data_IF_456919403334
#
_entry.id   IF_456919403334
#
_cell.length_a   1.000
_cell.length_b   1.000
_cell.length_c   1.000
_cell.angle_alpha   90.00
_cell.angle_beta   90.00
_cell.angle_gamma   90.00
#
_symmetry.space_group_name_H-M   'P 1'
#
loop_
_entity.id
_entity.type
_entity.pdbx_description
1 polymer ?
#
# COMPACT_ATOMS: atom_id res chain seq x y z
N UNK A 1 -33.15 -53.50 -37.71
CA UNK A 1 -31.69 -53.07 -36.20
C UNK A 1 -31.52 -51.86 -36.22
N UNK A 2 -31.82 -51.24 -35.93
CA UNK A 2 -31.62 -49.81 -35.36
C UNK A 2 -31.15 -49.72 -33.90
N UNK A 3 -29.96 -49.43 -33.75
CA UNK A 3 -29.16 -49.43 -32.28
C UNK A 3 -29.68 -47.90 -32.18
N UNK A 4 -30.15 -47.82 -30.88
CA UNK A 4 -30.49 -46.79 -30.10
C UNK A 4 -28.95 -46.09 -29.07
N UNK A 5 -27.93 -45.51 -30.07
CA UNK A 5 -26.56 -45.29 -29.01
C UNK A 5 -27.03 -43.98 -27.95
N UNK A 6 -27.38 -44.53 -26.49
CA UNK A 6 -27.78 -43.80 -25.84
C UNK A 6 -26.32 -42.66 -25.14
N UNK A 7 -26.37 -41.64 -25.90
CA UNK A 7 -25.17 -40.77 -24.73
C UNK A 7 -25.94 -40.74 -23.36
N UNK A 8 -25.43 -40.95 -22.46
CA UNK A 8 -24.73 -40.37 -21.51
C UNK A 8 -24.18 -39.33 -20.80
N UNK A 9 -24.63 -38.30 -20.92
CA UNK A 9 -24.44 -36.99 -20.87
C UNK A 9 -23.92 -36.76 -19.32
N UNK A 10 -22.58 -37.21 -19.26
CA UNK A 10 -22.50 -37.20 -17.26
C UNK A 10 -22.41 -35.57 -17.04
N UNK A 11 -23.46 -35.01 -16.60
CA UNK A 11 -23.24 -33.56 -15.49
C UNK A 11 -22.56 -33.90 -14.92
N UNK A 12 -21.38 -33.26 -15.28
CA UNK A 12 -20.81 -32.82 -13.82
C UNK A 12 -21.04 -31.60 -12.94
N UNK A 13 -21.16 -32.28 -11.91
CA UNK A 13 -22.09 -31.24 -10.99
C UNK A 13 -20.84 -30.79 -10.46
N UNK A 14 -20.70 -28.92 -10.34
CA UNK A 14 -20.07 -27.98 -9.86
C UNK A 14 -20.70 -27.80 -8.02
N UNK A 15 -19.52 -27.91 -7.53
CA UNK A 15 -19.70 -28.04 -6.07
C UNK A 15 -19.15 -26.33 -5.81
N UNK A 16 -19.69 -25.37 -5.50
CA UNK A 16 -19.31 -24.34 -4.93
C UNK A 16 -19.20 -23.50 -3.33
N UNK A 17 -17.54 -23.48 -3.13
CA UNK A 17 -17.80 -23.13 -1.71
C UNK A 17 -17.06 -22.15 -1.33
N UNK A 18 -18.02 -21.34 -0.34
CA UNK A 18 -17.60 -20.09 0.15
C UNK A 18 -16.56 -19.77 0.91
N UNK A 19 -15.87 -19.01 0.96
CA UNK A 19 -14.57 -18.53 2.15
C UNK A 19 -15.60 -18.14 3.20
N UNK A 20 -15.09 -18.61 4.63
CA UNK A 20 -15.52 -17.87 5.72
C UNK A 20 -15.55 -16.23 5.92
N UNK A 21 -14.06 -15.27 5.03
CA UNK A 21 -14.00 -14.24 5.21
C UNK A 21 -14.36 -13.61 3.79
N UNK A 22 -15.19 -12.79 3.33
CA UNK A 22 -15.47 -12.33 2.09
C UNK A 22 -15.76 -11.08 2.02
N UNK A 23 -15.65 -10.26 1.27
CA UNK A 23 -15.66 -9.47 0.32
C UNK A 23 -14.35 -7.95 0.77
N UNK A 24 -14.58 -6.84 0.96
CA UNK A 24 -13.76 -5.75 1.35
C UNK A 24 -13.42 -5.95 2.79
N UNK A 25 -12.57 -5.46 2.40
CA UNK A 25 -11.50 -5.07 4.11
C UNK A 25 -11.96 -3.76 4.61
N UNK A 26 -12.03 -4.05 6.04
CA UNK A 26 -12.30 -2.48 6.79
C UNK A 26 -11.83 -1.19 5.57
N UNK A 27 -10.05 -1.14 5.83
CA UNK A 27 -9.65 -0.22 4.86
C UNK A 27 -10.84 0.31 3.40
N UNK A 28 -10.69 -1.04 2.49
CA UNK A 28 -10.96 -0.88 1.44
C UNK A 28 -12.58 -0.42 1.14
N UNK A 29 -13.14 -0.98 1.72
CA UNK A 29 -14.81 -0.28 2.49
C UNK A 29 -14.71 1.06 2.42
N UNK A 30 -14.13 1.49 3.67
CA UNK A 30 -13.69 2.90 3.92
C UNK A 30 -13.61 3.75 2.88
N UNK A 31 -12.45 3.76 1.97
CA UNK A 31 -11.71 4.06 0.81
C UNK A 31 -13.12 4.45 0.01
N UNK A 32 -13.98 3.14 -0.41
CA UNK A 32 -15.27 3.27 -1.66
C UNK A 32 -16.26 4.13 -0.75
N UNK A 33 -16.79 3.87 0.83
CA UNK A 33 -17.95 4.65 1.06
C UNK A 33 -17.37 6.22 1.60
N UNK A 34 -16.27 6.74 1.27
CA UNK A 34 -15.67 8.22 1.51
C UNK A 34 -15.31 8.69 -0.27
N UNK A 35 -15.71 7.34 -1.41
CA UNK A 35 -15.38 7.93 -2.54
C UNK A 35 -17.09 8.48 -3.03
N UNK A 36 -17.54 7.42 -2.61
CA UNK A 36 -19.39 7.55 -2.86
C UNK A 36 -19.82 8.91 -2.22
N UNK A 37 -19.71 9.18 -0.73
CA UNK A 37 -19.39 10.33 -0.46
C UNK A 37 -19.12 11.81 -0.69
N UNK A 38 -18.15 11.87 -1.43
CA UNK A 38 -17.02 12.92 -1.99
C UNK A 38 -18.37 13.40 -2.96
N UNK A 39 -18.68 12.54 -3.56
CA UNK A 39 -19.74 12.97 -4.78
C UNK A 39 -20.86 13.17 -4.30
N UNK A 40 -21.58 13.27 -2.84
CA UNK A 40 -22.36 13.78 -2.70
C UNK A 40 -22.57 15.07 -1.69
N UNK A 41 -21.28 15.18 -1.29
CA UNK A 41 -20.32 16.27 -0.77
C UNK A 41 -20.39 17.50 -1.36
N UNK A 42 -19.66 16.99 -3.04
CA UNK A 42 -19.11 18.06 -3.98
C UNK A 42 -20.02 18.40 -5.14
N UNK A 43 -21.34 17.85 -5.49
CA UNK A 43 -21.68 17.25 -6.31
C UNK A 43 -22.16 18.40 -7.99
N UNK A 44 -21.00 19.64 -7.80
CA UNK A 44 -20.77 20.68 -8.55
C UNK A 44 -19.37 20.41 -9.20
N UNK A 45 -18.70 19.87 -8.52
CA UNK A 45 -16.95 19.52 -8.57
C UNK A 45 -16.88 18.04 -9.47
N UNK A 46 -15.58 18.52 -9.90
CA UNK A 46 -15.01 17.03 -10.49
C UNK A 46 -14.68 16.31 -9.76
N UNK A 47 -14.70 15.18 -9.39
CA UNK A 47 -14.24 14.17 -8.16
C UNK A 47 -13.35 12.73 -9.14
N UNK A 48 -12.07 13.55 -8.38
CA UNK A 48 -10.63 12.33 -8.90
C UNK A 48 -10.17 11.21 -7.89
N UNK A 49 -9.47 10.35 -8.15
CA UNK A 49 -9.01 9.89 -7.49
C UNK A 49 -7.40 9.69 -7.81
N UNK A 50 -6.48 9.67 -6.94
CA UNK A 50 -5.35 9.70 -7.27
C UNK A 50 -4.55 8.14 -7.55
N UNK A 51 -4.63 8.06 -9.18
CA UNK A 51 -4.36 6.86 -8.79
C UNK A 51 -5.48 5.63 -8.92
N UNK A 52 -5.77 4.60 -9.06
CA UNK A 52 -6.41 3.82 -8.61
C UNK A 52 -6.87 3.79 -7.04
N UNK A 53 -7.82 3.76 -7.10
CA UNK A 53 -8.68 3.56 -5.30
C UNK A 53 -8.57 2.94 -4.73
N UNK A 54 -8.30 1.86 -5.31
CA UNK A 54 -8.38 0.36 -4.84
C UNK A 54 -7.99 -1.20 -5.54
N UNK A 55 -7.62 -2.06 -5.63
CA UNK A 55 -7.12 -2.84 -6.33
C UNK A 55 -8.34 -4.19 -7.04
N UNK A 56 -9.52 -3.63 -7.72
CA UNK A 56 -10.65 -4.13 -8.07
C UNK A 56 -11.33 -3.31 -9.29
N UNK A 57 -10.99 -4.00 -10.47
CA UNK A 57 -11.86 -3.44 -11.63
C UNK A 57 -13.32 -3.36 -11.23
N UNK A 58 -13.82 -4.00 -11.69
CA UNK A 58 -15.10 -3.98 -11.48
C UNK A 58 -15.40 -2.67 -9.79
N UNK A 59 -14.98 -2.39 -9.01
CA UNK A 59 -15.29 -1.19 -8.01
C UNK A 59 -15.00 -0.05 -8.89
N UNK A 60 -14.15 -0.02 -9.67
CA UNK A 60 -13.56 0.85 -10.31
C UNK A 60 -14.49 1.88 -10.98
N UNK A 61 -14.57 0.57 -11.77
CA UNK A 61 -15.67 1.15 -12.85
C UNK A 61 -16.97 1.36 -12.03
N UNK A 62 -17.60 0.81 -11.12
CA UNK A 62 -18.96 1.38 -10.71
C UNK A 62 -18.51 2.59 -10.22
N UNK A 63 -17.50 2.81 -10.06
CA UNK A 63 -16.87 4.37 -9.48
C UNK A 63 -17.03 5.10 -10.18
N UNK A 64 -16.39 4.88 -11.87
CA UNK A 64 -16.27 5.64 -12.84
C UNK A 64 -18.10 5.96 -13.54
N UNK A 65 -18.84 4.79 -13.76
CA UNK A 65 -20.14 5.28 -13.92
C UNK A 65 -20.86 5.85 -13.28
N UNK A 66 -20.22 6.32 -11.89
CA UNK A 66 -20.99 7.77 -11.23
C UNK A 66 -20.09 8.89 -11.30
N UNK A 67 -18.90 8.70 -12.23
CA UNK A 67 -18.60 10.27 -12.32
C UNK A 67 -17.38 10.41 -11.71
N UNK A 68 -16.83 9.71 -10.88
CA UNK A 68 -15.19 9.63 -10.49
C UNK A 68 -14.12 9.18 -11.70
N UNK A 69 -13.55 10.24 -11.68
CA UNK A 69 -12.09 9.94 -12.59
C UNK A 69 -11.10 9.66 -11.61
N UNK A 70 -10.19 8.62 -12.63
CA UNK A 70 -8.73 8.53 -12.14
C UNK A 70 -8.02 9.57 -12.94
N UNK A 71 -6.89 10.10 -12.08
CA UNK A 71 -5.65 11.17 -12.01
C UNK A 71 -4.82 10.11 -11.81
N UNK A 72 -3.59 10.76 -12.81
CA UNK A 72 -2.34 10.14 -12.80
C UNK A 72 -1.72 10.70 -11.70
N UNK A 73 -0.41 9.86 -11.42
CA UNK A 73 0.39 10.56 -10.45
C UNK A 73 1.25 11.11 -10.75
N UNK A 74 1.60 11.24 -11.93
CA UNK A 74 2.70 11.92 -12.58
C UNK A 74 2.28 13.08 -13.15
N UNK A 75 0.83 13.62 -13.84
CA UNK A 75 0.51 14.67 -14.22
C UNK A 75 -0.59 15.42 -13.57
N UNK A 76 -0.52 16.66 -12.86
CA UNK A 76 -1.05 17.57 -12.00
C UNK A 76 -2.10 18.46 -13.11
N UNK A 77 -1.39 18.82 -13.86
CA UNK A 77 -1.56 19.86 -14.83
C UNK A 77 -2.89 19.98 -14.99
N UNK A 78 -4.29 18.85 -15.01
CA UNK A 78 -5.36 19.04 -15.21
C UNK A 78 -6.32 20.00 -13.87
N UNK A 79 -5.82 19.48 -12.84
CA UNK A 79 -5.92 19.92 -11.31
C UNK A 79 -6.07 21.12 -11.06
N UNK A 80 -7.34 21.81 -10.37
CA UNK A 80 -7.40 23.07 -9.93
C UNK A 80 -8.33 23.21 -8.73
N UNK A 81 -8.77 24.24 -8.60
CA UNK A 81 -9.16 24.68 -6.95
C UNK A 81 -11.11 24.45 -6.94
N UNK A 82 -11.54 24.39 -8.31
CA UNK A 82 -12.55 23.13 -8.21
C UNK A 82 -12.80 22.06 -8.57
N UNK A 83 -11.75 21.24 -8.27
CA UNK A 83 -11.54 19.73 -8.36
C UNK A 83 -11.32 19.07 -6.97
N UNK A 84 -11.85 17.86 -7.25
CA UNK A 84 -11.37 17.15 -5.21
C UNK A 84 -10.68 16.01 -5.92
N UNK A 85 -9.89 16.24 -5.06
CA UNK A 85 -8.84 14.71 -5.39
C UNK A 85 -9.10 13.89 -3.87
N UNK A 86 -9.48 12.76 -4.52
CA UNK A 86 -9.43 11.36 -2.96
C UNK A 86 -7.91 10.89 -2.99
N UNK A 87 -7.31 10.84 -1.98
CA UNK A 87 -6.13 10.03 -1.52
C UNK A 87 -6.84 8.65 -1.61
N UNK A 88 -6.10 7.59 -2.49
CA UNK A 88 -6.47 6.35 -2.51
C UNK A 88 -5.83 5.66 -0.72
N UNK A 89 -6.57 4.10 -1.06
CA UNK A 89 -6.10 3.56 0.20
C UNK A 89 -5.07 3.05 0.57
N UNK A 90 -3.97 3.23 -0.83
CA UNK A 90 -2.60 2.80 -0.12
C UNK A 90 -1.76 4.15 0.59
N UNK A 91 -2.75 5.41 0.92
CA UNK A 91 -1.42 6.33 0.55
C UNK A 91 -0.91 7.02 -0.70
N UNK A 92 -0.17 8.11 -0.25
CA UNK A 92 1.06 9.05 -0.61
C UNK A 92 1.80 9.68 -0.02
N UNK A 93 3.00 10.35 -0.89
CA UNK A 93 3.73 10.97 -0.14
C UNK A 93 3.22 12.41 0.53
N UNK A 94 3.62 12.79 1.52
CA UNK A 94 3.10 14.06 1.88
C UNK A 94 3.57 14.84 0.72
N UNK A 95 4.34 15.23 0.57
CA UNK A 95 4.68 16.25 -0.71
C UNK A 95 3.83 16.00 -1.97
N UNK A 96 3.07 15.21 -1.87
CA UNK A 96 2.05 14.81 -3.22
C UNK A 96 1.26 15.76 -2.74
N UNK A 97 0.18 15.51 -1.45
CA UNK A 97 -0.90 16.16 -1.05
C UNK A 97 -0.26 18.03 -0.48
N UNK A 98 0.73 18.77 -0.58
CA UNK A 98 1.53 19.32 -0.60
C UNK A 98 1.26 20.75 -2.03
N UNK A 99 1.62 19.62 -3.26
CA UNK A 99 1.54 19.84 -4.39
C UNK A 99 -0.07 19.58 -5.05
N UNK A 100 -1.12 19.11 -4.34
CA UNK A 100 -2.29 18.76 -5.05
C UNK A 100 -3.11 20.02 -4.22
N UNK A 101 -2.48 20.59 -2.84
CA UNK A 101 -3.00 22.05 -2.38
C UNK A 101 -2.47 23.09 -2.73
N UNK A 102 -0.96 23.05 -3.33
CA UNK A 102 -1.01 24.03 -3.91
C UNK A 102 -1.46 24.59 -5.08
N UNK A 103 -2.29 23.89 -5.99
CA UNK A 103 -3.16 23.97 -7.13
C UNK A 103 -4.39 24.38 -6.73
N UNK A 104 -4.61 24.33 -5.54
CA UNK A 104 -6.15 24.73 -4.76
C UNK A 104 -6.87 23.62 -5.15
N UNK A 105 -6.72 22.05 -4.93
CA UNK A 105 -7.53 20.76 -5.15
C UNK A 105 -7.74 21.00 -3.59
N UNK A 106 -8.91 20.90 -3.09
CA UNK A 106 -9.78 20.14 -2.10
C UNK A 106 -9.20 18.79 -1.89
N UNK A 107 -8.79 18.19 -1.10
CA UNK A 107 -8.00 16.46 -0.45
C UNK A 107 -9.18 15.66 -0.10
N UNK A 108 -9.71 15.30 -0.29
CA UNK A 108 -10.12 13.96 0.61
C UNK A 108 -9.45 12.50 1.01
N UNK A 109 -8.82 12.43 2.01
CA UNK A 109 -8.26 11.20 2.31
C UNK A 109 -8.91 9.83 3.05
N UNK A 110 -8.72 8.76 2.15
CA UNK A 110 -9.26 8.01 2.64
C UNK A 110 -8.18 6.88 1.97
N UNK A 111 -6.89 7.07 2.48
CA UNK A 111 -5.90 6.28 3.18
C UNK A 111 -5.90 5.39 4.14
N UNK A 112 -5.83 4.33 4.11
CA UNK A 112 -6.22 2.74 5.12
C UNK A 112 -5.68 3.43 6.41
N UNK A 113 -6.41 3.73 7.90
CA UNK A 113 -6.14 3.97 9.17
C UNK A 113 -4.70 2.77 9.76
N UNK A 114 -4.38 1.60 9.18
CA UNK A 114 -3.40 0.33 9.17
C UNK A 114 -1.70 1.22 8.55
N UNK A 115 -2.42 2.08 7.06
CA UNK A 115 -1.51 2.69 6.30
C UNK A 115 -0.78 3.83 7.08
N UNK A 116 -1.91 5.09 7.50
CA UNK A 116 -1.80 5.86 7.88
C UNK A 116 -1.10 5.35 9.51
N UNK A 117 -0.74 4.65 10.03
CA UNK A 117 -0.25 4.15 11.76
C UNK A 117 1.88 3.90 10.81
N UNK A 118 1.22 3.10 10.09
CA UNK A 118 2.75 2.95 9.32
C UNK A 118 3.72 3.83 8.71
N UNK A 119 3.19 4.74 8.01
CA UNK A 119 3.46 6.44 8.09
C UNK A 119 3.86 7.19 9.52
N UNK A 120 2.99 7.28 9.61
CA UNK A 120 3.19 7.90 11.46
C UNK A 120 4.25 7.00 12.28
N UNK A 121 4.66 6.22 12.08
CA UNK A 121 5.50 5.66 12.85
C UNK A 121 6.80 5.67 11.88
N UNK A 122 7.17 5.38 10.81
CA UNK A 122 8.00 6.04 9.69
C UNK A 122 8.37 7.45 10.08
N UNK A 123 7.39 8.42 9.87
CA UNK A 123 7.87 9.95 10.29
C UNK A 123 8.70 10.04 11.99
N UNK A 124 8.09 9.20 12.97
CA UNK A 124 8.16 9.26 14.09
C UNK A 124 9.84 8.86 14.54
N UNK A 125 10.61 7.63 13.83
CA UNK A 125 11.35 7.22 14.06
C UNK A 125 12.63 8.42 13.14
N UNK A 126 11.95 8.80 12.24
CA UNK A 126 13.04 9.55 11.19
C UNK A 126 13.23 11.02 11.97
N UNK A 127 12.12 11.53 12.28
CA UNK A 127 12.20 12.89 13.31
C UNK A 127 13.33 12.46 14.30
N UNK A 128 13.40 11.43 15.02
CA UNK A 128 14.62 10.96 16.01
C UNK A 128 15.97 10.86 15.30
N UNK A 129 16.32 11.20 14.01
CA UNK A 129 16.95 10.74 13.32
C UNK A 129 17.47 9.16 13.02
N UNK A 130 16.83 8.50 13.69
CA UNK A 130 16.78 7.04 13.56
C UNK A 130 16.72 6.21 12.05
N UNK A 131 16.85 5.20 11.24
CA UNK A 131 17.10 5.24 9.90
C UNK A 131 15.66 4.14 9.95
N UNK A 132 15.08 4.24 8.89
CA UNK A 132 13.72 3.55 8.73
C UNK A 132 13.93 2.80 7.51
N UNK A 133 13.84 1.56 7.64
CA UNK A 133 13.94 -0.03 6.54
C UNK A 133 12.45 0.04 6.55
N UNK A 134 12.03 -0.74 5.17
CA UNK A 134 10.58 -0.72 4.84
C UNK A 134 11.04 -1.68 3.32
N UNK A 135 10.67 -3.09 4.54
CA UNK A 135 10.05 -4.17 3.62
C UNK A 135 8.76 -4.20 3.03
N UNK A 136 8.77 -4.46 1.47
CA UNK A 136 8.34 -4.50 0.96
C UNK A 136 8.28 -4.04 -0.70
N UNK A 137 7.20 -4.20 -1.82
CA UNK A 137 7.41 -3.85 -3.13
C UNK A 137 7.98 -2.47 -3.55
N UNK A 138 9.09 -2.34 -3.78
CA UNK A 138 9.65 -0.72 -4.32
C UNK A 138 8.51 0.01 -5.28
N UNK A 139 7.95 -0.59 -5.90
CA UNK A 139 6.86 0.12 -7.19
C UNK A 139 5.48 0.33 -6.29
N UNK A 140 5.57 -0.51 -5.19
CA UNK A 140 4.11 -0.19 -4.52
C UNK A 140 3.67 1.05 -3.98
N UNK A 141 2.48 1.95 -4.16
CA UNK A 141 2.38 2.85 -3.44
C UNK A 141 2.15 3.14 -2.05
N UNK A 142 1.99 2.08 -1.20
CA UNK A 142 2.24 2.63 0.42
C UNK A 142 3.40 2.12 0.69
N UNK A 143 4.53 1.30 0.31
CA UNK A 143 5.81 1.57 0.26
C UNK A 143 6.26 2.89 -0.12
N UNK A 144 5.97 3.60 -1.16
CA UNK A 144 6.07 5.02 -1.59
C UNK A 144 5.58 5.95 -0.76
N UNK A 145 4.22 5.77 -0.32
CA UNK A 145 3.67 6.85 1.00
C UNK A 145 4.51 6.66 1.92
N UNK A 146 5.24 5.67 2.51
CA UNK A 146 5.66 4.95 3.92
C UNK A 146 6.98 5.98 3.64
N UNK A 147 7.90 5.77 2.64
CA UNK A 147 8.94 6.32 2.36
C UNK A 147 9.00 7.90 2.03
N UNK A 148 8.16 8.16 1.62
CA UNK A 148 8.22 9.69 1.46
C UNK A 148 7.80 10.61 2.78
N UNK A 149 7.49 9.86 4.08
CA UNK A 149 7.15 10.42 5.04
C UNK A 149 8.68 10.30 6.22
N UNK A 150 9.39 9.61 5.51
CA UNK A 150 11.01 9.84 6.42
C UNK A 150 11.61 11.12 5.75
N UNK A 151 11.35 11.02 4.31
CA UNK A 151 12.02 12.57 3.94
C UNK A 151 11.88 13.86 4.86
N UNK A 152 10.59 14.35 4.88
CA UNK A 152 10.59 15.80 5.77
C UNK A 152 10.49 15.60 7.76
N UNK A 153 11.37 14.68 7.97
CA UNK A 153 11.86 14.80 9.40
C UNK A 153 12.86 16.15 9.39
N UNK A 154 12.44 16.71 10.33
CA UNK A 154 13.29 17.61 10.79
C UNK A 154 14.88 17.67 10.57
N UNK A 155 15.45 16.23 10.89
CA UNK A 155 16.33 15.77 11.19
C UNK A 155 17.81 15.66 9.64
N UNK A 156 18.75 15.81 10.26
CA UNK A 156 19.48 15.57 9.21
C UNK A 156 19.68 13.91 8.31
N UNK A 157 18.80 13.70 7.12
CA UNK A 157 18.42 12.52 6.13
C UNK A 157 18.64 11.36 7.23
N UNK A 158 17.69 10.55 7.89
CA UNK A 158 17.25 9.47 7.80
C UNK A 158 17.68 8.52 7.08
N UNK A 159 18.55 7.78 6.89
CA UNK A 159 18.70 6.81 5.73
C UNK A 159 17.29 5.99 5.69
N UNK A 160 16.37 6.10 4.68
CA UNK A 160 15.22 5.22 3.88
C UNK A 160 15.64 4.18 3.46
N UNK A 161 15.71 3.04 3.53
CA UNK A 161 16.21 1.87 2.92
C UNK A 161 14.83 0.96 2.56
N UNK A 162 15.03 0.27 1.26
CA UNK A 162 13.67 -0.51 0.72
C UNK A 162 14.26 -1.74 0.81
N UNK A 163 13.84 -2.89 0.98
CA UNK A 163 13.65 -4.04 0.80
C UNK A 163 12.76 -5.20 0.40
N UNK A 164 13.20 -5.64 -0.59
CA UNK A 164 11.83 -6.32 -1.51
C UNK A 164 11.68 -8.05 -0.65
N UNK A 165 12.77 -8.21 -0.47
CA UNK A 165 12.32 -10.16 -0.09
C UNK A 165 14.00 -10.19 0.94
N UNK A 166 14.43 -11.21 1.30
CA UNK A 166 15.07 -11.71 2.25
C UNK A 166 16.44 -11.81 0.85
N UNK A 167 16.46 -12.02 0.20
CA UNK A 167 17.92 -12.10 -0.98
C UNK A 167 18.61 -10.96 -0.92
N UNK A 168 17.67 -9.65 -1.26
CA UNK A 168 17.84 -8.21 -1.16
C UNK A 168 18.03 -7.89 0.04
N UNK A 169 17.50 -8.61 1.08
CA UNK A 169 18.32 -8.20 2.15
C UNK A 169 19.90 -8.62 2.52
N UNK A 170 19.94 -9.42 2.32
CA UNK A 170 21.53 -10.45 1.91
C UNK A 170 22.46 -10.08 1.30
N UNK A 171 22.03 -8.78 -0.28
CA UNK A 171 22.54 -8.75 -1.03
C UNK A 171 23.46 -6.93 -0.51
N UNK A 172 21.99 -7.08 0.26
CA UNK A 172 22.59 -5.20 0.72
C UNK A 172 24.05 -5.46 1.89
N UNK A 173 23.75 -6.21 2.59
CA UNK A 173 24.28 -6.95 3.73
C UNK A 173 26.26 -6.91 3.00
N UNK A 174 26.01 -7.72 1.88
CA UNK A 174 27.20 -8.57 1.50
C UNK A 174 28.10 -6.87 0.54
N UNK A 175 27.18 -6.49 -0.30
CA UNK A 175 27.66 -5.30 -0.79
C UNK A 175 28.14 -4.16 0.58
N UNK A 176 27.75 -3.68 1.59
CA UNK A 176 28.26 -3.49 2.47
C UNK A 176 29.71 -4.34 3.14
N UNK A 177 29.90 -5.17 3.46
CA UNK A 177 31.32 -5.83 3.91
C UNK A 177 32.44 -5.75 2.56
N UNK A 178 31.58 -5.64 1.15
CA UNK A 178 32.42 -5.40 0.21
C UNK A 178 32.47 -3.74 -0.38
N UNK A 179 32.33 -3.23 0.62
CA UNK A 179 32.62 -1.81 0.85
C UNK A 179 31.66 -1.18 -0.35
N UNK A 180 30.92 -1.96 -1.17
CA UNK A 180 30.49 -1.24 -2.11
C UNK A 180 29.18 0.23 -1.84
N UNK A 181 28.73 -0.04 -0.77
CA UNK A 181 27.65 1.07 -0.41
C UNK A 181 28.34 1.33 0.87
N UNK A 182 27.67 2.22 1.88
CA UNK A 182 27.97 3.51 3.04
C UNK A 182 27.34 2.10 4.08
N UNK A 183 28.00 2.10 5.05
CA UNK A 183 27.87 1.07 6.51
C UNK A 183 26.29 0.90 6.75
N UNK A 184 25.85 -0.15 6.64
CA UNK A 184 24.54 -0.17 7.86
C UNK A 184 24.23 0.72 8.49
N UNK A 185 22.88 1.36 9.47
CA UNK A 185 23.16 1.66 10.24
C UNK A 185 22.86 0.93 11.52
N UNK A 186 23.40 1.39 12.98
CA UNK A 186 23.68 1.29 13.75
C UNK A 186 22.45 0.83 14.47
N UNK A 187 21.67 1.81 14.21
CA UNK A 187 20.12 1.76 15.09
C UNK A 187 19.33 1.90 13.95
N UNK A 188 18.11 0.78 13.74
CA UNK A 188 17.17 1.60 12.37
C UNK A 188 15.50 0.61 13.24
N UNK A 189 14.32 1.16 12.91
CA UNK A 189 13.14 0.34 12.94
C UNK A 189 12.73 0.00 11.55
N UNK A 190 12.50 -1.43 11.61
CA UNK A 190 11.89 -2.25 10.56
C UNK A 190 10.56 -2.26 10.05
N UNK A 191 10.03 -1.82 9.20
CA UNK A 191 8.35 -1.31 8.89
C UNK A 191 8.42 -2.41 7.60
N UNK A 192 7.09 -3.01 7.61
CA UNK A 192 6.73 -3.13 5.94
C UNK A 192 5.08 -2.86 5.37
N UNK A 193 5.52 -3.08 4.00
CA UNK A 193 4.37 -2.99 3.44
C UNK A 193 3.23 -4.11 4.17
N UNK A 194 1.92 -3.22 4.19
CA UNK A 194 0.68 -4.02 5.16
C UNK A 194 0.14 -5.46 5.03
N UNK A 195 0.66 -6.10 3.23
CA UNK A 195 0.10 -7.02 2.43
C UNK A 195 1.23 -8.03 2.34
N UNK A 196 2.75 -7.43 2.79
CA UNK A 196 3.51 -8.44 3.12
C UNK A 196 3.63 -10.17 4.03
N UNK A 197 4.04 -10.84 2.93
CA UNK A 197 3.73 -12.26 4.04
C UNK A 197 4.63 -12.43 5.29
N UNK A 198 4.21 -12.57 6.59
CA UNK A 198 4.72 -12.63 7.69
C UNK A 198 5.85 -13.79 7.12
N UNK A 199 6.25 -14.80 6.58
CA UNK A 199 7.34 -15.45 6.98
C UNK A 199 8.25 -14.57 5.83
N UNK A 200 8.21 -13.90 4.80
CA UNK A 200 9.20 -13.54 4.39
C UNK A 200 9.71 -11.93 5.24
N UNK A 201 8.51 -11.34 5.98
CA UNK A 201 8.94 -10.31 6.96
C UNK A 201 9.75 -10.76 8.14
N UNK A 202 9.53 -11.53 8.42
CA UNK A 202 10.47 -12.46 9.56
C UNK A 202 11.82 -12.99 8.94
N UNK A 203 11.76 -13.15 7.56
CA UNK A 203 13.12 -14.10 7.64
C UNK A 203 14.20 -12.25 7.04
N UNK A 204 13.30 -11.24 6.33
CA UNK A 204 14.05 -10.37 6.31
C UNK A 204 14.58 -9.43 7.61
N UNK A 205 14.01 -9.62 8.70
CA UNK A 205 14.41 -9.18 10.14
C UNK A 205 15.45 -10.14 10.72
N UNK A 206 15.52 -11.37 10.06
CA UNK A 206 16.26 -12.51 10.63
C UNK A 206 17.66 -11.94 10.21
N UNK A 207 17.65 -11.81 9.14
CA UNK A 207 19.20 -11.21 7.96
C UNK A 207 19.45 -9.96 8.61
N UNK A 208 18.78 -8.90 8.86
CA UNK A 208 18.91 -7.83 8.91
C UNK A 208 19.54 -7.52 10.48
N UNK A 209 19.18 -8.06 11.56
CA UNK A 209 19.56 -8.60 13.00
C UNK A 209 20.95 -9.43 12.69
N UNK A 210 21.31 -9.70 12.07
CA UNK A 210 22.92 -9.99 12.23
C UNK A 210 23.75 -9.17 12.23
N UNK A 211 23.38 -7.59 11.19
CA UNK A 211 24.32 -6.77 11.55
C UNK A 211 23.99 -5.38 12.31
N UNK A 212 22.44 -4.96 12.12
CA UNK A 212 22.08 -4.17 12.83
C UNK A 212 21.79 -4.53 13.98
N UNK A 213 22.58 -4.15 15.20
CA UNK A 213 22.25 -4.47 16.84
C UNK A 213 21.13 -3.75 17.48
N UNK A 214 20.92 -2.88 16.96
CA UNK A 214 19.63 -2.09 17.45
C UNK A 214 18.31 -2.08 16.13
N UNK A 215 17.92 -3.34 15.74
CA UNK A 215 16.66 -3.51 14.86
C UNK A 215 15.90 -3.19 15.70
N UNK A 216 14.70 -2.62 15.53
CA UNK A 216 13.10 -2.65 15.91
C UNK A 216 12.16 -3.17 15.35
N UNK A 217 12.27 -4.14 15.46
CA UNK A 217 10.61 -4.98 13.91
C UNK A 217 9.41 -4.38 14.59
N UNK A 218 8.97 -3.26 13.75
CA UNK A 218 7.61 -3.06 14.48
C UNK A 218 6.40 -4.49 13.20
N UNK A 219 5.12 -4.69 14.31
CA UNK A 219 4.31 -5.18 13.22
C UNK A 219 3.32 -4.70 12.92
N UNK A 220 3.25 -4.08 11.52
CA UNK A 220 2.61 -3.46 10.66
C UNK A 220 1.71 -4.26 9.41
N UNK A 221 1.92 -5.83 9.79
CA UNK A 221 1.50 -6.31 8.65
C UNK A 221 -0.13 -6.61 9.28
N UNK A 222 -0.93 -5.80 8.09
CA UNK A 222 -2.51 -6.15 8.23
C UNK A 222 -3.25 -7.45 8.69
N UNK A 223 -3.64 -7.55 9.56
CA UNK A 223 -4.62 -8.91 10.02
C UNK A 223 -5.71 -9.65 9.16
N UNK A 224 -6.09 -8.66 8.36
CA UNK A 224 -7.02 -8.85 6.95
C UNK A 224 -6.37 -9.44 5.95
N UNK A 225 -4.85 -9.79 5.87
CA UNK A 225 -4.36 -10.30 4.92
C UNK A 225 -4.36 -11.78 5.54
N UNK A 226 -3.95 -12.11 6.36
CA UNK A 226 -3.82 -13.51 6.70
C UNK A 226 -4.98 -14.03 7.55
N UNK A 227 -5.89 -13.11 7.80
CA UNK A 227 -7.36 -13.95 7.94
C UNK A 227 -8.21 -14.20 6.67
N UNK A 228 -7.85 -13.64 5.15
CA UNK A 228 -8.32 -13.98 3.92
C UNK A 228 -7.14 -15.27 3.40
N UNK A 229 -6.18 -14.99 3.72
CA UNK A 229 -5.76 -16.26 3.50
C UNK A 229 -5.83 -17.51 4.01
N UNK A 230 -5.84 -17.30 5.85
CA UNK A 230 -6.85 -18.78 5.89
C UNK A 230 -8.30 -18.99 6.24
N UNK A 231 -8.82 -17.93 5.64
CA UNK A 231 -10.03 -18.58 4.95
C UNK A 231 -10.44 -19.50 3.73
N UNK A 232 -9.36 -19.30 3.37
CA UNK A 232 -9.38 -20.11 1.55
C UNK A 232 -8.81 -22.23 1.69
#
# INVERSE_FOLDING_TARGET
MKENMSQDSKTTQISVIRAKVLGYCMGVRRAVEIANKALLDYPNRNVWTLGPLIHNERALNKLAEKGIKILSEKDFSIIGNKDVVIIRAHGVPPTTIETLKAVGATIVDATCPRVMLSQKRAADYAAKGIAVIIAGDKNHGEVAGIAGCTINSKAPSPKCLLIENKNDAKNIILAQKAGSIPSLPQQAALICQTTLSRVEYDAIAQELKKEIKNLEVLDTICPATTERQEAL
#
